data_IF_997208830136
#
_entry.id   IF_997208830136
#
_cell.length_a   1.000
_cell.length_b   1.000
_cell.length_c   1.000
_cell.angle_alpha   90.00
_cell.angle_beta   90.00
_cell.angle_gamma   90.00
#
_symmetry.space_group_name_H-M   'P 1'
#
loop_
_entity.id
_entity.type
_entity.pdbx_description
1 polymer ?
#
# COMPACT_ATOMS: atom_id res chain seq x y z
N UNK A 1 -12.88 -9.29 20.41
CA UNK A 1 -13.37 -8.54 19.29
C UNK A 1 -12.72 -9.75 17.74
N UNK A 2 -13.98 -8.92 17.28
CA UNK A 2 -13.62 -9.16 15.84
C UNK A 2 -13.01 -8.49 15.03
N UNK A 3 -11.82 -8.86 14.64
CA UNK A 3 -11.32 -7.67 13.49
C UNK A 3 -11.82 -7.13 12.91
N UNK A 4 -11.45 -5.98 11.93
CA UNK A 4 -12.11 -5.42 10.93
C UNK A 4 -11.15 -5.95 9.63
N UNK A 5 -11.78 -6.36 8.57
CA UNK A 5 -10.79 -6.47 7.09
C UNK A 5 -11.07 -5.51 6.37
N UNK A 6 -10.11 -4.65 6.00
CA UNK A 6 -9.96 -3.40 4.75
C UNK A 6 -9.55 -3.88 4.01
N UNK A 7 -9.91 -3.73 2.38
CA UNK A 7 -9.19 -4.29 1.45
C UNK A 7 -9.22 -2.48 0.73
N UNK A 8 -8.11 -2.16 -0.54
CA UNK A 8 -7.49 -0.93 -1.04
C UNK A 8 -6.76 -1.21 -2.01
N UNK A 9 -7.92 -0.78 -3.16
CA UNK A 9 -7.40 -0.79 -4.40
C UNK A 9 -6.81 0.26 -4.91
N UNK A 10 -5.88 1.07 -4.73
CA UNK A 10 -5.21 1.96 -4.81
C UNK A 10 -4.67 2.85 -5.85
N UNK A 11 -4.58 3.60 -6.23
CA UNK A 11 -4.27 4.30 -7.29
C UNK A 11 -3.67 5.51 -6.71
N UNK A 12 -2.40 5.73 -7.57
CA UNK A 12 -1.58 7.46 -7.51
C UNK A 12 -1.75 8.13 -8.51
N UNK A 13 -3.01 8.09 -9.15
CA UNK A 13 -3.36 8.72 -10.63
C UNK A 13 -3.78 10.44 -9.50
N UNK A 14 -3.49 11.19 -10.81
CA UNK A 14 -3.72 11.77 -10.25
C UNK A 14 -5.68 12.52 -10.02
N UNK A 15 -6.31 12.06 -10.24
CA UNK A 15 -8.05 11.52 -9.98
C UNK A 15 -8.07 10.44 -9.33
N UNK A 16 -7.31 10.11 -8.89
CA UNK A 16 -7.50 8.89 -7.25
C UNK A 16 -8.55 8.72 -7.49
N UNK A 17 -9.24 9.63 -6.70
CA UNK A 17 -11.03 9.80 -6.01
C UNK A 17 -11.55 8.28 -6.91
N UNK A 18 -11.78 8.45 -8.49
CA UNK A 18 -12.24 7.92 -9.58
C UNK A 18 -11.78 6.19 -9.77
N UNK A 19 -10.32 6.17 -8.95
CA UNK A 19 -9.72 4.70 -9.57
C UNK A 19 -9.65 4.05 -8.15
N UNK A 20 -9.69 4.65 -7.30
CA UNK A 20 -9.43 4.11 -5.90
C UNK A 20 -10.46 3.73 -5.31
N UNK A 21 -10.37 2.50 -4.60
CA UNK A 21 -11.45 1.58 -3.75
C UNK A 21 -11.54 1.24 -2.35
N UNK A 22 -12.10 1.55 -1.61
CA UNK A 22 -12.51 0.78 -0.71
C UNK A 22 -13.21 -0.25 -0.26
N UNK A 23 -12.92 -1.30 0.37
CA UNK A 23 -14.16 -2.48 0.96
C UNK A 23 -13.86 -2.26 2.64
N UNK A 24 -14.60 -2.24 3.10
CA UNK A 24 -14.72 -2.54 4.56
C UNK A 24 -15.47 -4.07 5.23
N UNK A 25 -15.44 -5.03 5.46
CA UNK A 25 -15.76 -6.08 6.29
C UNK A 25 -15.30 -6.68 7.62
N UNK A 26 -16.24 -7.53 8.51
CA UNK A 26 -16.07 -8.86 9.46
C UNK A 26 -15.79 -9.62 9.29
N UNK A 27 -14.70 -10.67 9.56
CA UNK A 27 -14.76 -11.37 9.60
C UNK A 27 -15.94 -12.66 10.15
N UNK A 28 -15.90 -13.54 9.42
CA UNK A 28 -17.08 -14.46 9.95
C UNK A 28 -16.26 -15.74 9.47
N UNK A 29 -17.34 -16.70 10.18
CA UNK A 29 -17.26 -18.50 10.47
C UNK A 29 -16.32 -18.79 8.84
N UNK A 30 -17.18 -18.67 7.51
CA UNK A 30 -17.56 -19.02 6.29
C UNK A 30 -16.51 -17.65 5.45
N UNK A 31 -16.07 -16.57 6.12
CA UNK A 31 -15.26 -15.52 5.05
C UNK A 31 -15.14 -14.17 5.63
N UNK A 32 -15.84 -13.22 4.92
CA UNK A 32 -15.91 -11.79 5.57
C UNK A 32 -17.11 -11.21 4.74
N UNK A 33 -18.04 -10.66 5.49
CA UNK A 33 -19.12 -10.24 5.60
C UNK A 33 -19.07 -8.68 5.10
N UNK A 34 -18.92 -8.31 4.02
CA UNK A 34 -18.86 -7.00 3.33
C UNK A 34 -19.72 -5.88 3.84
N UNK A 35 -19.66 -5.13 4.43
CA UNK A 35 -20.41 -3.61 4.86
C UNK A 35 -20.25 -2.29 4.48
N UNK A 36 -19.31 -2.28 3.59
CA UNK A 36 -18.87 -0.67 2.44
C UNK A 36 -18.14 -1.95 1.78
N UNK A 37 -18.50 -0.84 0.50
CA UNK A 37 -17.00 -1.04 -0.70
C UNK A 37 -17.84 0.23 -1.50
N UNK A 38 -16.60 1.48 -1.94
CA UNK A 38 -16.88 2.67 -2.29
C UNK A 38 -15.96 2.90 -2.91
N UNK A 39 -15.99 4.15 -3.97
CA UNK A 39 -14.88 4.66 -4.52
C UNK A 39 -14.35 5.87 -3.39
N UNK A 40 -12.69 5.77 -3.79
CA UNK A 40 -11.77 6.70 -3.07
C UNK A 40 -12.72 8.13 -2.83
N UNK A 41 -13.89 8.87 -4.13
CA UNK A 41 -13.88 10.02 -3.78
C UNK A 41 -15.35 9.85 -2.64
N UNK A 42 -15.94 8.42 -2.66
CA UNK A 42 -17.05 8.81 -1.77
C UNK A 42 -16.20 8.87 -0.32
N UNK A 43 -15.11 8.28 0.21
CA UNK A 43 -14.80 8.44 1.69
C UNK A 43 -15.07 9.65 2.05
N UNK A 44 -15.47 10.26 3.76
CA UNK A 44 -15.63 11.05 4.25
C UNK A 44 -14.66 11.95 3.90
N UNK A 45 -14.53 13.19 3.64
CA UNK A 45 -13.70 14.43 3.48
C UNK A 45 -13.02 14.01 2.29
N UNK A 46 -13.35 13.18 1.30
CA UNK A 46 -12.29 13.16 0.06
C UNK A 46 -12.88 13.67 -1.26
N UNK A 47 -12.25 13.69 -2.29
CA UNK A 47 -12.62 14.21 -3.41
C UNK A 47 -12.32 13.31 -4.28
N UNK A 48 -12.33 13.97 -6.03
CA UNK A 48 -11.45 13.15 -7.12
C UNK A 48 -10.13 13.50 -7.24
N UNK A 49 -9.50 14.18 -6.54
CA UNK A 49 -8.31 14.83 -6.42
C UNK A 49 -7.06 13.76 -5.58
N UNK A 50 -6.03 13.24 -5.58
CA UNK A 50 -5.47 12.41 -5.34
C UNK A 50 -4.78 12.52 -4.01
N UNK A 51 -4.61 14.03 -3.61
CA UNK A 51 -4.26 14.43 -2.13
C UNK A 51 -5.47 14.22 -1.48
N UNK A 52 -6.61 15.16 -1.85
CA UNK A 52 -7.76 14.83 -1.01
C UNK A 52 -8.16 13.46 -0.62
N UNK A 53 -7.98 12.37 -1.80
CA UNK A 53 -8.86 11.35 -2.05
C UNK A 53 -7.52 10.26 -0.72
N UNK A 54 -6.16 10.35 -0.64
CA UNK A 54 -5.50 9.93 -0.34
C UNK A 54 -4.97 10.82 1.41
N UNK A 55 -5.80 11.73 1.75
CA UNK A 55 -6.01 12.19 2.75
C UNK A 55 -6.93 11.76 3.93
N UNK A 56 -8.10 11.33 2.95
CA UNK A 56 -8.98 10.81 3.47
C UNK A 56 -8.86 9.44 3.68
N UNK A 57 -8.59 9.13 2.67
CA UNK A 57 -8.12 7.20 2.78
C UNK A 57 -7.29 7.11 4.10
N UNK A 58 -6.38 8.33 4.40
CA UNK A 58 -5.19 8.14 6.03
C UNK A 58 -5.90 8.26 7.18
N UNK A 59 -6.88 9.21 7.16
CA UNK A 59 -7.74 9.63 8.30
C UNK A 59 -8.74 8.33 8.00
N UNK A 60 -9.38 7.42 7.29
CA UNK A 60 -10.02 6.22 7.03
C UNK A 60 -9.39 5.30 8.06
N UNK A 61 -8.27 4.90 7.09
CA UNK A 61 -7.46 3.52 7.93
C UNK A 61 -6.63 4.25 9.80
N UNK A 62 -6.56 5.47 9.87
CA UNK A 62 -6.03 5.85 11.48
C UNK A 62 -7.30 5.86 12.26
N UNK A 63 -8.08 5.94 12.04
CA UNK A 63 -9.88 5.50 12.90
C UNK A 63 -10.21 4.84 12.98
N UNK A 64 -9.57 3.06 12.42
CA UNK A 64 -10.00 1.67 12.44
C UNK A 64 -9.13 1.49 13.80
N UNK A 65 -10.02 1.35 14.91
CA UNK A 65 -9.35 0.04 15.67
C UNK A 65 -9.37 -1.37 15.89
N UNK A 66 -8.73 -2.32 15.68
CA UNK A 66 -8.10 -3.70 15.62
C UNK A 66 -8.68 -4.11 14.17
N UNK A 67 -8.08 -3.48 13.12
CA UNK A 67 -7.91 -3.79 11.88
C UNK A 67 -7.14 -4.57 11.32
N UNK A 68 -7.09 -5.28 10.31
CA UNK A 68 -6.21 -5.47 9.04
C UNK A 68 -6.52 -4.70 7.96
N UNK A 69 -5.75 -4.11 7.00
CA UNK A 69 -5.69 -3.39 5.63
C UNK A 69 -4.54 -3.84 5.12
N UNK A 70 -5.28 -4.45 4.24
CA UNK A 70 -4.91 -4.84 2.54
C UNK A 70 -4.54 -3.63 1.88
N UNK A 71 -3.19 -2.96 1.24
CA UNK A 71 -2.81 -2.36 0.54
C UNK A 71 -2.30 -2.32 -1.02
N UNK A 72 -3.24 -2.28 -2.18
CA UNK A 72 -3.06 -2.69 -3.65
C UNK A 72 -1.42 -1.90 -4.33
N UNK A 73 -0.40 -1.79 -3.45
CA UNK A 73 0.72 -1.36 -3.63
C UNK A 73 2.21 -1.85 -2.99
N UNK A 74 2.99 -2.00 -3.24
CA UNK A 74 4.79 -2.62 -3.06
C UNK A 74 4.96 -1.05 -1.60
N UNK A 75 5.02 -2.48 -0.65
CA UNK A 75 5.21 -1.58 0.92
C UNK A 75 7.25 -1.27 0.71
N UNK A 76 7.85 -1.79 -0.21
CA UNK A 76 9.32 -1.86 -0.08
C UNK A 76 9.83 -1.59 -1.71
N UNK A 77 11.21 -2.07 -1.10
CA UNK A 77 11.62 -2.02 -2.67
C UNK A 77 12.59 -3.42 -2.45
N UNK A 78 13.50 -4.02 -3.57
CA UNK A 78 14.60 -5.19 -3.61
C UNK A 78 15.28 -5.19 -2.69
N UNK A 79 16.13 -5.81 -1.90
CA UNK A 79 17.47 -5.98 -0.89
C UNK A 79 18.62 -4.49 -1.15
N UNK A 80 18.76 -5.44 -2.81
CA UNK A 80 19.82 -4.56 -3.59
C UNK A 80 19.65 -3.49 -3.43
N UNK A 81 18.38 -2.83 -3.54
CA UNK A 81 18.06 -1.26 -3.69
C UNK A 81 18.45 -0.52 -2.31
N UNK A 82 18.18 -1.27 -1.20
CA UNK A 82 18.02 -0.90 0.40
C UNK A 82 19.22 -0.85 0.73
N UNK A 83 20.30 -1.71 0.45
CA UNK A 83 21.55 -2.16 1.00
C UNK A 83 20.77 -2.66 2.35
N UNK A 84 21.93 -1.64 3.70
CA UNK A 84 21.73 -2.45 5.17
C UNK A 84 20.84 -1.22 5.45
N UNK A 85 19.96 -0.38 4.86
CA UNK A 85 19.15 0.62 5.58
C UNK A 85 17.89 0.36 6.24
N UNK A 86 17.61 0.23 7.17
CA UNK A 86 16.40 -0.10 8.21
C UNK A 86 15.71 -0.01 6.85
N UNK A 87 14.14 -0.76 7.07
CA UNK A 87 13.28 -0.27 6.09
C UNK A 87 12.09 1.00 6.15
N UNK A 88 11.91 1.30 7.96
CA UNK A 88 11.43 2.29 8.59
C UNK A 88 12.08 3.34 8.16
N UNK A 89 13.41 3.62 7.99
CA UNK A 89 13.89 4.83 8.16
C UNK A 89 14.07 4.70 6.07
N UNK A 90 14.00 4.19 5.76
CA UNK A 90 13.53 4.38 4.14
C UNK A 90 12.03 4.57 4.42
N UNK A 91 11.11 4.29 4.49
CA UNK A 91 9.74 4.99 4.39
C UNK A 91 9.79 6.25 5.08
N UNK A 92 9.98 6.57 6.11
CA UNK A 92 10.39 8.21 6.91
C UNK A 92 11.19 8.88 5.90
N UNK A 93 12.12 8.47 5.38
CA UNK A 93 12.79 9.52 4.53
C UNK A 93 12.41 10.03 3.07
N UNK A 94 11.50 9.00 2.75
CA UNK A 94 11.13 9.02 1.75
C UNK A 94 10.37 9.94 0.49
N UNK A 95 10.23 10.74 0.62
CA UNK A 95 9.33 12.07 0.37
C UNK A 95 10.95 12.96 0.15
N UNK A 96 11.58 13.12 1.21
CA UNK A 96 12.98 14.06 1.27
C UNK A 96 13.73 13.65 0.19
N UNK A 97 14.08 12.32 -0.52
CA UNK A 97 15.14 11.57 -0.93
C UNK A 97 14.68 11.77 -2.61
N UNK A 98 12.84 11.39 -2.99
CA UNK A 98 12.21 11.35 -4.13
C UNK A 98 11.01 12.26 -4.07
N UNK A 99 11.64 13.54 -4.89
CA UNK A 99 10.49 14.71 -5.34
C UNK A 99 9.83 13.94 -6.28
N UNK A 100 9.65 13.33 -7.16
CA UNK A 100 8.78 12.99 -8.32
C UNK A 100 8.79 11.33 -8.35
N UNK A 101 7.87 10.66 -8.89
CA UNK A 101 7.68 9.48 -9.43
C UNK A 101 8.43 8.92 -10.32
N UNK A 102 9.05 10.33 -11.19
CA UNK A 102 9.79 9.93 -12.09
C UNK A 102 11.40 9.71 -11.75
N UNK A 103 11.66 10.45 -10.78
CA UNK A 103 13.05 10.61 -10.03
C UNK A 103 13.40 9.31 -9.45
N UNK A 104 12.33 8.64 -8.55
CA UNK A 104 12.23 7.36 -7.86
C UNK A 104 12.62 6.17 -8.78
N UNK A 105 11.88 6.21 -9.81
CA UNK A 105 11.72 5.08 -11.13
C UNK A 105 13.17 5.46 -11.30
N UNK A 106 13.61 5.97 -11.86
CA UNK A 106 15.06 6.51 -12.90
C UNK A 106 16.52 6.36 -11.53
N UNK A 107 16.02 6.29 -10.24
CA UNK A 107 17.02 6.14 -9.09
C UNK A 107 17.17 4.68 -8.82
N UNK A 108 15.79 3.38 -8.88
CA UNK A 108 15.58 2.22 -8.90
C UNK A 108 16.07 1.92 -10.09
N UNK A 109 16.40 2.21 -11.57
CA UNK A 109 16.70 1.39 -12.71
C UNK A 109 18.65 1.95 -12.66
N UNK A 110 18.98 3.10 -12.31
CA UNK A 110 20.34 2.98 -12.14
C UNK A 110 20.96 2.42 -10.90
N UNK A 111 20.38 1.90 -9.22
CA UNK A 111 20.86 0.85 -8.75
C UNK A 111 20.83 -0.22 -9.60
N UNK A 112 20.02 -0.60 -9.94
CA UNK A 112 19.64 -2.28 -10.66
C UNK A 112 20.43 -2.04 -12.13
N UNK A 113 21.28 -1.35 -12.56
CA UNK A 113 21.69 -1.31 -13.67
C UNK A 113 20.94 -1.50 -14.89
N UNK A 114 19.67 -0.53 -14.45
CA UNK A 114 19.04 -0.56 -15.87
C UNK A 114 17.45 -1.54 -15.93
N UNK A 115 17.74 -2.72 -14.63
CA UNK A 115 16.86 -3.77 -14.74
C UNK A 115 15.59 -3.37 -13.42
N UNK A 116 14.53 -4.06 -13.92
CA UNK A 116 13.62 -3.94 -13.03
C UNK A 116 13.30 -5.48 -12.18
N UNK A 117 13.99 -5.17 -10.40
CA UNK A 117 14.11 -6.56 -10.13
C UNK A 117 12.84 -6.69 -9.10
N UNK A 118 12.42 -8.03 -8.83
CA UNK A 118 11.56 -8.40 -8.35
C UNK A 118 12.51 -8.82 -6.55
N UNK A 119 11.53 -8.26 -5.68
CA UNK A 119 11.90 -9.00 -4.16
C UNK A 119 11.35 -10.45 -4.11
N UNK A 120 12.25 -11.04 -3.21
CA UNK A 120 11.71 -12.14 -2.90
C UNK A 120 10.37 -12.48 -3.03
N UNK A 121 9.46 -11.98 -1.97
CA UNK A 121 7.86 -12.20 -1.67
C UNK A 121 7.58 -12.00 -3.01
N UNK A 122 7.46 -11.19 -4.40
CA UNK A 122 7.21 -10.87 -5.36
C UNK A 122 7.34 -12.70 -6.16
N UNK A 123 8.68 -12.76 -6.42
CA UNK A 123 8.85 -14.32 -6.83
C UNK A 123 8.00 -15.41 -6.38
N UNK A 124 7.81 -15.48 -5.22
CA UNK A 124 6.89 -16.62 -4.19
C UNK A 124 5.34 -16.29 -4.45
N UNK A 125 5.17 -14.87 -3.96
CA UNK A 125 3.65 -14.53 -4.46
C UNK A 125 3.23 -14.37 -6.15
N UNK A 126 4.16 -14.83 -6.91
CA UNK A 126 4.14 -14.69 -8.05
C UNK A 126 3.61 -13.14 -8.44
N UNK A 127 3.52 -12.13 -8.21
CA UNK A 127 3.34 -10.78 -8.36
C UNK A 127 3.59 -10.78 -9.67
N UNK A 128 2.62 -9.70 -10.56
CA UNK A 128 3.36 -9.54 -11.74
C UNK A 128 5.03 -8.65 -12.19
N UNK A 129 4.38 -7.54 -11.14
CA UNK A 129 5.72 -6.57 -11.31
C UNK A 129 6.63 -6.25 -10.35
N UNK A 130 7.59 -5.59 -10.63
CA UNK A 130 8.31 -4.84 -9.73
C UNK A 130 7.96 -3.83 -9.16
N UNK A 131 8.62 -3.53 -7.93
CA UNK A 131 8.23 -2.58 -7.28
C UNK A 131 8.22 -1.38 -7.92
N UNK A 132 8.86 -1.06 -8.98
CA UNK A 132 9.46 -0.14 -10.04
C UNK A 132 9.18 0.02 -11.54
N UNK A 133 8.45 -1.31 -11.52
CA UNK A 133 7.78 -1.53 -12.69
C UNK A 133 7.19 0.08 -13.62
N UNK A 134 7.49 -0.02 -14.95
CA UNK A 134 6.42 1.38 -15.49
C UNK A 134 5.13 1.62 -15.13
N UNK A 135 4.47 -0.02 -15.23
CA UNK A 135 2.92 0.56 -14.92
C UNK A 135 2.47 0.88 -13.45
N UNK A 136 3.59 0.32 -12.33
CA UNK A 136 2.84 0.39 -11.02
C UNK A 136 3.75 1.59 -10.25
N UNK A 137 4.97 2.11 -10.64
CA UNK A 137 5.90 3.07 -10.02
C UNK A 137 5.43 3.84 -9.18
N UNK A 138 4.20 4.61 -9.87
CA UNK A 138 3.70 5.62 -9.07
C UNK A 138 2.52 5.25 -8.42
N UNK A 139 1.89 3.95 -8.16
CA UNK A 139 1.16 3.70 -6.85
C UNK A 139 2.30 3.65 -5.71
N UNK A 140 3.61 2.62 -6.28
CA UNK A 140 4.46 2.31 -5.12
C UNK A 140 4.66 4.17 -4.58
N UNK A 141 5.04 5.22 -4.90
CA UNK A 141 5.68 6.39 -5.04
C UNK A 141 4.84 7.13 -4.22
N UNK A 142 3.34 7.07 -4.66
CA UNK A 142 2.60 8.08 -3.87
C UNK A 142 1.87 6.76 -2.90
N UNK A 143 1.71 5.78 -2.37
CA UNK A 143 2.20 4.92 -1.35
C UNK A 143 2.62 4.87 -0.30
N UNK A 144 3.78 4.48 -0.50
CA UNK A 144 5.27 4.99 0.24
C UNK A 144 4.93 5.96 1.20
N UNK A 145 4.88 7.14 0.22
CA UNK A 145 5.25 8.56 0.14
C UNK A 145 3.89 9.08 1.17
N UNK A 146 2.77 9.25 0.37
CA UNK A 146 1.66 9.64 0.89
C UNK A 146 0.43 8.59 1.76
N UNK A 147 0.51 7.45 2.02
CA UNK A 147 -0.24 6.36 2.86
C UNK A 147 0.72 6.19 3.95
N UNK A 148 1.98 5.49 3.79
CA UNK A 148 2.63 4.86 4.57
C UNK A 148 3.40 5.79 5.67
N UNK A 149 4.32 6.64 5.16
CA UNK A 149 5.00 7.99 5.83
C UNK A 149 4.28 8.51 6.59
N UNK A 150 2.95 9.21 6.68
CA UNK A 150 2.57 9.77 7.60
C UNK A 150 1.96 8.81 8.36
N UNK A 151 1.65 7.99 8.37
CA UNK A 151 1.18 6.83 9.35
C UNK A 151 1.79 5.96 10.16
N UNK A 152 3.33 6.19 9.90
CA UNK A 152 4.41 5.61 10.41
C UNK A 152 4.74 6.56 11.13
N UNK A 153 5.03 7.88 10.69
CA UNK A 153 5.64 9.01 11.47
C UNK A 153 4.54 9.61 12.26
N UNK A 154 3.21 9.43 12.41
CA UNK A 154 2.26 9.82 13.04
C UNK A 154 2.14 8.84 14.17
N UNK A 155 2.57 6.91 14.19
CA UNK A 155 2.08 6.18 15.10
C UNK A 155 0.94 5.06 15.06
N UNK A 156 0.10 5.70 13.82
CA UNK A 156 -1.43 5.55 13.39
C UNK A 156 -1.70 3.74 13.16
N UNK A 157 -0.27 3.16 12.77
CA UNK A 157 -0.65 1.96 12.15
C UNK A 157 0.74 1.18 12.03
N UNK A 158 0.93 0.02 12.34
CA UNK A 158 1.67 -1.30 12.20
C UNK A 158 2.18 -2.11 10.58
N UNK A 159 2.86 -1.78 10.35
CA UNK A 159 2.95 -2.12 8.94
C UNK A 159 3.87 -3.74 9.13
N UNK A 160 3.18 -4.61 8.72
CA UNK A 160 3.37 -6.39 8.75
C UNK A 160 4.45 -6.65 7.47
N UNK A 161 5.43 -7.42 7.93
CA UNK A 161 5.96 -7.99 8.66
C UNK A 161 7.47 -7.18 9.14
N UNK A 162 7.12 -5.49 8.82
CA UNK A 162 8.59 -5.00 8.82
C UNK A 162 8.66 -4.43 10.00
N UNK A 163 7.60 -4.38 10.94
CA UNK A 163 7.44 -3.74 12.52
C UNK A 163 6.69 -4.84 13.24
N UNK A 164 6.64 -4.89 14.68
CA UNK A 164 6.48 -5.58 15.38
C UNK A 164 4.61 -5.45 15.52
N UNK A 165 3.70 -6.67 15.45
CA UNK A 165 2.31 -5.75 15.79
C UNK A 165 2.23 -5.26 16.69
N UNK A 166 0.98 -4.34 17.37
CA UNK A 166 0.04 -3.63 18.03
C UNK A 166 -1.29 -3.92 17.90
N UNK A 167 -1.81 -4.43 19.08
CA UNK A 167 -3.35 -5.06 18.78
C UNK A 167 -4.35 -3.30 18.62
N UNK A 168 -3.53 -2.78 19.44
CA UNK A 168 -4.69 -1.46 19.53
C UNK A 168 -4.60 -0.61 17.96
N UNK A 169 -3.87 -0.74 17.42
CA UNK A 169 -3.47 0.46 15.99
C UNK A 169 -4.26 -1.39 14.56
N UNK A 170 -4.40 -0.43 13.58
CA UNK A 170 -4.47 -1.49 12.34
C UNK A 170 -3.12 -1.39 11.84
N UNK A 171 -3.42 -2.89 11.54
CA UNK A 171 -2.25 -3.26 10.79
C UNK A 171 -2.32 -2.79 9.01
N UNK A 172 -1.11 -2.86 8.74
CA UNK A 172 -1.14 -2.87 7.40
C UNK A 172 -0.25 -3.88 6.76
N UNK A 173 -0.71 -4.76 5.57
CA UNK A 173 -0.24 -5.57 4.63
C UNK A 173 -0.35 -5.01 3.50
N UNK A 174 0.57 -5.90 2.48
CA UNK A 174 1.09 -5.67 1.20
C UNK A 174 -0.17 -7.01 0.61
N UNK A 175 -0.73 -6.56 -0.40
CA UNK A 175 -2.09 -7.21 -1.08
C UNK A 175 -1.78 -7.26 -2.62
N UNK A 176 -1.67 -8.20 -3.00
CA UNK A 176 -1.78 -7.97 -4.80
C UNK A 176 -3.13 -8.69 -5.30
N UNK A 177 -4.24 -8.44 -5.50
CA UNK A 177 -5.57 -9.57 -6.01
C UNK A 177 -5.38 -10.07 -7.40
N UNK A 178 -4.75 -9.78 -8.10
CA UNK A 178 -4.38 -10.37 -9.38
C UNK A 178 -3.51 -11.78 -9.17
N UNK A 179 -2.95 -11.62 -8.39
CA UNK A 179 -2.04 -13.19 -8.00
C UNK A 179 -2.62 -13.82 -6.99
N UNK A 180 -3.57 -13.25 -5.98
CA UNK A 180 -4.71 -13.85 -4.88
C UNK A 180 -5.81 -14.94 -6.25
N UNK A 181 -6.30 -13.61 -7.06
CA UNK A 181 -7.32 -14.23 -7.48
C UNK A 181 -6.72 -15.55 -8.44
N UNK A 182 -5.83 -15.27 -9.00
CA UNK A 182 -4.85 -16.15 -10.26
C UNK A 182 -4.92 -17.89 -9.31
N UNK A 183 -4.17 -17.48 -7.90
CA UNK A 183 -4.23 -18.65 -6.91
C UNK A 183 -5.18 -19.67 -6.42
N UNK A 184 -6.61 -18.71 -6.28
CA UNK A 184 -8.14 -19.20 -6.02
C UNK A 184 -8.67 -19.89 -7.22
N UNK A 185 -8.10 -20.00 -8.72
CA UNK A 185 -8.50 -19.99 -9.90
C UNK A 185 -9.34 -19.29 -10.49
N UNK A 186 -9.17 -18.44 -10.26
CA UNK A 186 -10.20 -16.60 -10.35
C UNK A 186 -9.49 -16.06 -11.77
N UNK A 187 -10.53 -15.38 -12.59
CA UNK A 187 -10.22 -14.50 -13.58
C UNK A 187 -9.88 -12.95 -13.49
#
# INVERSE_FOLDING_TARGET
MRRAVVGVDFSGAANAGRHMWVALGYRQQAGVRIVMCCRGDELPGSGLSRDDCVGALRRFIAAQTAAVVGLDFPLGLPLALLGDQPWEKFVCTFRQRYRSPEQFRAWCLAGAGGRELKRLTDRLARTPFSPYNLRLYRQTFYGIGWVLEPLIRAKQARVLPMQAPDPALPWLIEICPASTLKAEGLR
#
